data_IF_659543164763
#
_entry.id   IF_659543164763
#
_cell.length_a   1.000
_cell.length_b   1.000
_cell.length_c   1.000
_cell.angle_alpha   90.00
_cell.angle_beta   90.00
_cell.angle_gamma   90.00
#
_symmetry.space_group_name_H-M   'P 1'
#
loop_
_entity.id
_entity.type
_entity.pdbx_description
1 polymer ?
#
# COMPACT_ATOMS: atom_id res chain seq x y z
N UNK A 1 1.75 -22.32 22.57
CA UNK A 1 1.51 -21.16 21.34
C UNK A 1 0.24 -20.27 21.50
N UNK A 2 0.47 -19.15 21.36
CA UNK A 2 -0.44 -18.22 21.14
C UNK A 2 -1.08 -18.03 19.88
N UNK A 3 -2.46 -18.56 19.75
CA UNK A 3 -3.18 -18.60 18.93
C UNK A 3 -3.27 -17.77 17.38
N UNK A 4 -3.09 -18.12 16.38
CA UNK A 4 -2.84 -16.91 15.19
C UNK A 4 -3.76 -15.54 15.13
N UNK A 5 -3.28 -14.53 14.66
CA UNK A 5 -3.61 -13.50 15.15
C UNK A 5 -5.12 -13.20 14.17
N UNK A 6 -5.23 -13.98 13.08
CA UNK A 6 -6.52 -14.03 12.34
C UNK A 6 -7.70 -15.02 12.94
N UNK A 7 -7.33 -15.70 13.84
CA UNK A 7 -8.06 -16.24 14.65
C UNK A 7 -8.96 -15.41 15.93
N UNK A 8 -7.89 -14.55 16.61
CA UNK A 8 -8.35 -13.77 17.82
C UNK A 8 -8.39 -12.24 17.48
N UNK A 9 -8.17 -11.66 16.62
CA UNK A 9 -8.45 -9.85 16.04
C UNK A 9 -9.63 -10.20 14.71
N UNK A 10 -10.92 -10.13 14.94
CA UNK A 10 -12.32 -9.91 14.12
C UNK A 10 -12.46 -8.31 14.06
N UNK A 11 -12.13 -7.19 14.44
CA UNK A 11 -12.24 -6.01 13.95
C UNK A 11 -10.98 -5.58 13.17
N UNK A 12 -10.98 -5.79 11.84
CA UNK A 12 -9.83 -5.68 10.74
C UNK A 12 -10.08 -3.97 9.95
N UNK A 13 -9.07 -3.57 9.64
CA UNK A 13 -9.70 -2.23 8.82
C UNK A 13 -8.12 -1.93 7.72
N UNK A 14 -8.73 -1.48 6.21
CA UNK A 14 -7.49 -1.36 5.44
C UNK A 14 -8.50 -0.05 5.50
N UNK A 15 -7.86 0.90 5.29
CA UNK A 15 -8.07 2.47 4.88
C UNK A 15 -6.95 2.39 3.01
N UNK A 16 -8.08 2.64 2.61
CA UNK A 16 -7.83 3.06 0.83
C UNK A 16 -6.41 4.61 0.83
N UNK A 17 -5.46 4.02 -0.06
CA UNK A 17 -4.70 4.62 0.31
C UNK A 17 -4.04 5.30 -1.31
N UNK A 18 -4.89 4.98 -2.67
CA UNK A 18 -4.57 5.09 -3.53
C UNK A 18 -4.40 6.49 -3.88
N UNK A 19 -3.72 7.14 -3.62
CA UNK A 19 -3.18 8.63 -3.38
C UNK A 19 -1.77 8.55 -4.24
N UNK A 20 -2.49 9.59 -5.43
CA UNK A 20 -1.03 10.01 -6.29
C UNK A 20 -0.23 10.82 -6.01
N UNK A 21 1.11 11.26 -6.57
CA UNK A 21 2.20 12.07 -5.84
C UNK A 21 2.11 13.36 -7.07
N UNK A 22 1.02 13.81 -7.87
CA UNK A 22 1.07 14.91 -8.83
C UNK A 22 1.22 16.27 -8.02
N UNK A 23 0.43 16.19 -6.99
CA UNK A 23 0.87 17.28 -5.79
C UNK A 23 1.42 16.99 -4.85
N UNK A 24 2.77 17.68 -3.85
CA UNK A 24 3.75 18.08 -3.82
C UNK A 24 2.83 17.93 -2.15
N UNK A 25 1.83 18.49 -2.10
CA UNK A 25 0.85 18.18 -0.82
C UNK A 25 0.26 17.22 0.17
N UNK A 26 0.27 15.65 -0.73
CA UNK A 26 -0.16 15.14 -0.76
C UNK A 26 0.85 14.30 0.49
N UNK A 27 0.04 13.83 1.67
CA UNK A 27 1.10 12.97 2.66
C UNK A 27 1.69 13.95 3.19
N UNK A 28 1.58 15.30 2.74
CA UNK A 28 2.76 16.46 3.48
C UNK A 28 2.82 16.53 4.88
N UNK A 29 1.40 16.27 5.35
CA UNK A 29 1.05 16.02 7.12
C UNK A 29 0.64 15.22 7.69
N UNK A 30 0.83 13.93 7.29
CA UNK A 30 0.82 13.07 7.38
C UNK A 30 0.89 12.43 8.82
N UNK A 31 0.19 11.60 9.82
CA UNK A 31 0.79 11.51 10.76
C UNK A 31 0.31 9.98 11.85
N UNK A 32 1.27 9.34 11.34
CA UNK A 32 1.29 7.87 11.73
C UNK A 32 0.53 7.63 13.41
N UNK A 33 0.99 8.26 14.20
CA UNK A 33 0.42 7.97 15.76
C UNK A 33 -0.84 8.51 16.15
N UNK A 34 -1.48 9.60 14.87
CA UNK A 34 -3.01 10.40 15.15
C UNK A 34 -3.74 9.48 14.17
N UNK A 35 -3.24 8.64 13.26
CA UNK A 35 -4.17 7.85 12.32
C UNK A 35 -3.94 6.35 13.55
N UNK A 36 -3.27 5.91 13.69
CA UNK A 36 -3.09 4.94 15.00
C UNK A 36 -4.07 5.11 16.42
N UNK A 37 -3.75 6.13 16.66
CA UNK A 37 -4.47 6.73 17.64
C UNK A 37 -6.13 6.21 17.43
N UNK A 38 -6.69 7.33 15.77
CA UNK A 38 -7.94 6.77 15.50
C UNK A 38 -8.47 5.27 15.26
N UNK A 39 -7.69 4.41 15.03
CA UNK A 39 -7.70 2.64 14.97
C UNK A 39 -8.14 2.50 16.23
N UNK A 40 -7.50 2.80 17.08
CA UNK A 40 -7.45 2.26 18.83
C UNK A 40 -8.69 2.53 19.28
N UNK A 41 -9.50 3.98 19.51
CA UNK A 41 -10.21 4.49 19.12
C UNK A 41 -11.43 3.77 19.08
N UNK A 42 -11.77 3.53 17.62
CA UNK A 42 -12.51 2.34 16.46
C UNK A 42 -12.53 0.61 17.28
N UNK A 43 -11.46 0.67 18.36
CA UNK A 43 -11.03 -0.88 18.66
C UNK A 43 -10.93 -1.97 17.39
N UNK A 44 -10.24 -1.39 16.56
CA UNK A 44 -9.71 -2.10 15.86
C UNK A 44 -8.29 -2.96 16.01
N UNK A 45 -8.32 -4.08 16.04
CA UNK A 45 -7.39 -5.26 16.50
C UNK A 45 -6.04 -5.61 15.11
N UNK A 46 -6.66 -5.41 13.69
CA UNK A 46 -6.12 -5.45 12.89
C UNK A 46 -6.22 -4.83 12.10
N UNK A 47 -4.72 -4.21 11.38
CA UNK A 47 -4.51 -3.05 10.23
C UNK A 47 -4.15 -3.75 9.07
N UNK A 48 -4.64 -3.65 8.24
CA UNK A 48 -3.53 -4.02 6.79
C UNK A 48 -3.25 -2.35 6.19
N UNK A 49 -2.26 -2.34 5.96
CA UNK A 49 -1.14 -1.42 5.98
C UNK A 49 -0.98 -0.99 4.44
N UNK A 50 -0.55 -0.45 3.45
CA UNK A 50 -0.57 -0.04 2.31
C UNK A 50 0.81 0.15 2.29
N UNK A 51 1.98 -1.13 2.22
CA UNK A 51 3.17 -0.67 1.34
C UNK A 51 3.20 0.05 -0.10
N UNK A 52 2.21 -0.48 -0.65
CA UNK A 52 2.31 0.37 -2.34
C UNK A 52 0.79 0.32 -2.64
N UNK A 53 0.06 1.18 -3.47
CA UNK A 53 -1.12 1.04 -4.24
C UNK A 53 -1.56 0.80 -5.64
N UNK A 54 -2.09 0.74 -6.11
CA UNK A 54 -2.56 0.59 -7.54
C UNK A 54 -1.83 1.89 -8.41
N UNK A 55 -1.60 3.17 -7.28
CA UNK A 55 -0.72 3.88 -8.11
C UNK A 55 0.22 3.74 -8.39
N UNK A 56 1.02 2.44 -7.82
CA UNK A 56 1.89 1.83 -8.37
C UNK A 56 3.47 2.59 -7.03
N UNK A 57 3.19 3.63 -6.61
CA UNK A 57 4.16 4.30 -5.62
C UNK A 57 4.39 3.41 -4.58
N UNK A 58 4.51 3.26 -3.89
CA UNK A 58 5.22 2.71 -2.61
C UNK A 58 5.49 4.41 -1.51
N UNK A 59 5.00 3.70 -0.30
CA UNK A 59 4.90 4.35 0.92
C UNK A 59 5.87 3.95 1.75
N UNK A 60 6.98 3.60 1.46
CA UNK A 60 8.59 3.84 2.34
C UNK A 60 9.44 3.49 1.46
N UNK A 61 10.67 3.59 1.45
CA UNK A 61 11.87 3.99 0.85
C UNK A 61 12.02 2.62 0.10
N UNK A 62 12.49 2.34 -0.99
CA UNK A 62 12.12 1.11 -2.03
C UNK A 62 13.11 0.86 -2.97
N UNK A 63 13.61 -0.44 -2.97
CA UNK A 63 14.54 -0.87 -4.30
C UNK A 63 13.68 -0.98 -5.37
N UNK A 64 12.26 -1.61 -5.33
CA UNK A 64 12.07 -2.61 -6.23
C UNK A 64 10.56 -1.64 -7.06
N UNK A 65 10.59 -0.23 -6.96
CA UNK A 65 9.69 0.87 -7.15
C UNK A 65 9.82 2.41 -6.91
N UNK A 66 8.64 2.95 -7.26
CA UNK A 66 9.17 4.21 -6.98
C UNK A 66 8.59 4.55 -5.65
N UNK A 67 9.00 5.74 -4.83
CA UNK A 67 8.34 6.21 -3.83
C UNK A 67 7.46 7.37 -3.55
N UNK A 68 6.31 7.67 -3.64
CA UNK A 68 5.77 8.58 -2.87
C UNK A 68 6.54 10.06 -2.72
N UNK A 69 6.38 10.68 -3.81
CA UNK A 69 7.52 11.88 -3.52
C UNK A 69 7.10 12.98 -2.22
N UNK A 70 5.32 12.92 -2.25
CA UNK A 70 5.16 13.69 -0.89
C UNK A 70 5.89 13.28 0.53
N UNK A 71 6.27 12.27 0.91
CA UNK A 71 6.57 11.23 1.88
C UNK A 71 8.26 11.99 2.33
N UNK A 72 9.06 12.50 1.17
CA UNK A 72 10.52 12.71 0.72
C UNK A 72 11.08 12.32 2.00
N UNK A 73 11.60 10.59 1.23
CA UNK A 73 12.45 9.80 2.04
C UNK A 73 11.54 8.93 3.55
N UNK A 74 10.74 9.65 3.72
CA UNK A 74 9.77 9.31 5.29
C UNK A 74 9.09 7.41 5.05
N UNK A 75 9.63 6.70 5.97
CA UNK A 75 8.68 5.94 5.86
C UNK A 75 7.35 5.45 6.62
N UNK A 76 6.58 5.84 6.08
CA UNK A 76 5.13 5.88 6.56
C UNK A 76 4.65 4.60 7.15
N UNK A 77 4.82 3.57 6.27
CA UNK A 77 4.37 2.36 6.15
C UNK A 77 4.71 1.83 7.69
N UNK A 78 6.04 2.03 7.81
CA UNK A 78 6.92 1.46 8.90
C UNK A 78 6.99 2.31 10.29
N UNK A 79 6.26 3.62 10.06
CA UNK A 79 5.87 4.15 11.43
C UNK A 79 4.75 3.77 11.56
N UNK A 80 3.33 3.86 10.97
CA UNK A 80 2.48 2.71 11.26
C UNK A 80 2.69 1.47 11.61
N UNK A 81 3.19 0.64 11.58
CA UNK A 81 3.65 -0.76 12.04
C UNK A 81 4.15 -0.96 13.06
N UNK A 82 4.87 0.09 13.08
CA UNK A 82 5.77 0.12 14.76
C UNK A 82 4.41 1.09 15.73
N UNK A 83 3.68 2.24 15.39
CA UNK A 83 2.93 2.25 16.25
C UNK A 83 1.57 1.80 16.68
N UNK A 84 1.26 0.84 15.78
CA UNK A 84 0.10 -0.32 15.44
C UNK A 84 0.88 -1.27 16.57
N UNK A 85 2.11 -2.01 16.64
CA UNK A 85 2.72 -2.77 17.38
C UNK A 85 2.54 -2.24 18.98
N UNK A 86 3.08 -0.89 19.11
CA UNK A 86 3.04 -0.91 20.10
C UNK A 86 2.03 -0.83 21.18
N UNK A 87 0.72 -0.50 20.53
CA UNK A 87 -0.86 -0.77 21.21
C UNK A 87 -1.59 -2.13 20.93
N UNK A 88 -0.26 -3.24 20.69
CA UNK A 88 -0.98 -4.82 20.49
C UNK A 88 -1.88 -5.19 19.36
N UNK A 89 -2.18 -4.40 18.25
CA UNK A 89 -2.42 -4.64 16.93
C UNK A 89 -2.25 -5.32 16.13
N UNK A 90 -2.28 -6.20 15.44
CA UNK A 90 -1.61 -7.51 14.73
C UNK A 90 -1.64 -6.13 13.10
N UNK A 91 -0.72 -6.21 12.00
CA UNK A 91 -0.19 -5.71 11.25
C UNK A 91 -0.04 -6.66 10.16
N UNK A 92 -0.95 -6.57 9.09
CA UNK A 92 -0.98 -6.88 7.55
C UNK A 92 0.01 -6.01 6.83
N UNK A 93 0.90 -6.18 5.69
CA UNK A 93 1.05 -5.31 4.92
C UNK A 93 0.67 -5.83 3.36
N UNK A 94 -0.28 -4.88 2.65
CA UNK A 94 -0.44 -4.61 1.42
C UNK A 94 0.20 -4.33 0.68
N UNK A 95 0.58 -4.83 -0.89
CA UNK A 95 1.41 -5.17 -1.95
C UNK A 95 0.40 -5.28 -2.73
N UNK A 96 0.58 -4.31 -4.02
CA UNK A 96 -0.28 -4.67 -5.16
C UNK A 96 1.17 -4.97 -5.92
N UNK A 97 0.52 -5.75 -6.92
CA UNK A 97 1.67 -6.35 -7.99
C UNK A 97 1.05 -6.08 -9.25
N UNK A 98 -0.19 -6.99 -9.54
CA UNK A 98 -0.81 -6.83 -11.25
C UNK A 98 -1.00 -5.23 -11.27
N UNK A 99 -1.91 -4.68 -10.70
CA UNK A 99 -2.54 -3.27 -10.73
C UNK A 99 -1.15 -2.38 -10.33
N UNK A 100 -0.69 -1.48 -11.33
CA UNK A 100 0.51 -0.72 -10.88
C UNK A 100 0.81 0.11 -11.94
N UNK A 101 -0.22 1.50 -11.79
CA UNK A 101 0.28 2.55 -12.88
C UNK A 101 1.16 2.93 -12.97
N UNK A 102 2.35 2.90 -11.81
CA UNK A 102 3.89 3.50 -12.32
C UNK A 102 4.55 2.69 -13.50
N UNK A 103 4.48 1.39 -12.61
CA UNK A 103 5.52 0.10 -13.49
C UNK A 103 4.91 0.11 -14.78
N UNK A 104 3.47 0.51 -15.22
CA UNK A 104 2.70 0.36 -16.22
C UNK A 104 3.44 1.69 -17.45
N UNK A 105 3.35 2.49 -16.44
CA UNK A 105 3.67 3.87 -17.41
C UNK A 105 5.89 3.28 -17.85
N UNK A 106 6.17 3.43 -16.78
CA UNK A 106 7.75 2.99 -17.21
C UNK A 106 8.15 2.16 -17.41
N UNK A 107 7.59 1.25 -17.46
CA UNK A 107 8.02 -0.14 -17.95
C UNK A 107 7.02 -0.93 -18.56
N UNK A 108 7.20 -0.22 -20.22
CA UNK A 108 5.61 -0.95 -21.32
C UNK A 108 5.94 -2.53 -21.78
N UNK A 109 7.34 -2.99 -21.75
CA UNK A 109 7.44 -4.40 -21.50
C UNK A 109 7.10 -5.15 -20.59
N UNK A 110 7.10 -4.66 -19.20
CA UNK A 110 5.83 -5.65 -18.49
C UNK A 110 4.62 -5.23 -18.14
N UNK A 111 3.84 -4.73 -19.21
CA UNK A 111 2.31 -4.68 -19.46
C UNK A 111 2.02 -5.86 -19.63
N UNK A 112 0.58 -6.40 -19.32
CA UNK A 112 -0.21 -7.72 -19.66
C UNK A 112 -0.70 -7.15 -20.94
N UNK A 113 -0.75 -7.79 -22.15
CA UNK A 113 -1.18 -7.59 -23.35
C UNK A 113 -1.94 -8.83 -23.35
N UNK A 114 -2.96 -8.39 -23.50
CA UNK A 114 -4.75 -9.18 -23.89
C UNK A 114 -4.53 -9.81 -25.03
N UNK A 115 -4.67 -10.99 -25.10
CA UNK A 115 -5.50 -12.13 -26.65
C UNK A 115 -6.36 -11.10 -27.14
N UNK A 116 -6.15 -10.46 -28.07
CA UNK A 116 -7.07 -9.37 -29.02
C UNK A 116 -6.84 -7.95 -28.58
N UNK A 117 -8.22 -7.50 -28.22
CA UNK A 117 -8.06 -6.14 -29.01
C UNK A 117 -8.91 -5.32 -27.23
N UNK A 118 -9.33 -6.21 -26.05
CA UNK A 118 -10.24 -6.34 -25.13
C UNK A 118 -9.02 -5.82 -24.43
N UNK A 119 -8.96 -4.77 -23.98
CA UNK A 119 -8.14 -4.43 -22.35
C UNK A 119 -8.97 -4.66 -21.12
N UNK A 120 -8.08 -5.38 -20.51
CA UNK A 120 -8.44 -5.67 -18.95
C UNK A 120 -9.37 -5.15 -18.24
N UNK A 121 -8.49 -4.14 -17.86
CA UNK A 121 -9.29 -3.05 -16.85
C UNK A 121 -9.23 -1.40 -17.61
N UNK A 122 -10.40 -0.90 -17.19
CA UNK A 122 -10.08 0.43 -17.76
C UNK A 122 -9.44 1.55 -16.45
N UNK A 123 -9.47 1.11 -15.29
CA UNK A 123 -9.26 2.23 -14.07
C UNK A 123 -7.29 2.10 -13.51
N UNK A 124 -6.89 1.40 -13.86
CA UNK A 124 -5.85 0.91 -13.75
C UNK A 124 -4.35 0.27 -14.86
N UNK A 125 -3.63 0.40 -14.89
CA UNK A 125 -2.42 -0.24 -15.36
C UNK A 125 -2.20 -1.33 -14.73
N UNK A 126 -2.28 -2.95 -16.15
CA UNK A 126 -1.78 -3.89 -15.23
C UNK A 126 -0.51 -4.32 -16.29
N UNK A 127 0.26 -5.04 -15.41
CA UNK A 127 1.39 -5.17 -15.42
C UNK A 127 1.36 -7.04 -15.38
N UNK A 128 2.03 -7.74 -15.88
CA UNK A 128 2.24 -8.93 -16.31
C UNK A 128 3.03 -9.72 -15.26
N UNK A 129 2.06 -10.78 -13.78
CA UNK A 129 3.21 -11.23 -13.11
C UNK A 129 4.03 -12.15 -13.53
N UNK A 130 4.57 -12.59 -14.67
CA UNK A 130 5.70 -13.60 -15.39
C UNK A 130 6.33 -12.32 -16.17
N UNK A 131 6.18 -11.33 -16.09
CA UNK A 131 7.38 -10.42 -16.27
C UNK A 131 8.97 -10.71 -15.55
N UNK A 132 10.01 -10.80 -15.99
CA UNK A 132 11.14 -10.62 -15.10
C UNK A 132 11.97 -9.81 -14.42
N UNK A 133 11.06 -8.44 -14.54
CA UNK A 133 11.41 -7.01 -14.34
C UNK A 133 12.67 -6.60 -14.66
#
# INVERSE_FOLDING_TARGET
MAAPWHKTHWRRILVDAHIPDWDVRFLSQWDPAKFVDNLERAHVSAAMIYANSHVGLCYWPTKSGAMHKGLKGRDMSGEIIAECRKRGMATIAYYSLIFNNWAHINHPEWRIVPAGEKRWHPRYGTCCPNSLG
#
